data_IF_623692076973
#
_entry.id   IF_623692076973
#
_cell.length_a   1.000
_cell.length_b   1.000
_cell.length_c   1.000
_cell.angle_alpha   90.00
_cell.angle_beta   90.00
_cell.angle_gamma   90.00
#
_symmetry.space_group_name_H-M   'P 1'
#
loop_
_entity.id
_entity.type
_entity.pdbx_description
1 polymer ?
#
# COMPACT_ATOMS: atom_id res chain seq x y z
N UNK A 1 -42.09 -13.31 15.33
CA UNK A 1 -41.25 -13.65 14.66
C UNK A 1 -41.82 -13.09 13.49
N UNK A 2 -42.38 -12.38 12.99
CA UNK A 2 -43.01 -11.62 11.54
C UNK A 2 -41.99 -10.58 11.12
N UNK A 3 -41.71 -9.50 12.31
CA UNK A 3 -41.11 -8.36 11.98
C UNK A 3 -39.18 -8.79 11.69
N UNK A 4 -38.51 -9.64 11.85
CA UNK A 4 -37.57 -10.39 11.35
C UNK A 4 -37.86 -10.34 10.16
N UNK A 5 -38.48 -11.36 9.72
CA UNK A 5 -38.65 -11.51 8.25
C UNK A 5 -38.65 -10.48 7.17
N UNK A 6 -39.12 -9.46 7.40
CA UNK A 6 -39.04 -8.05 6.37
C UNK A 6 -37.89 -7.20 6.45
N UNK A 7 -36.74 -7.28 7.14
CA UNK A 7 -35.58 -6.48 7.41
C UNK A 7 -34.78 -7.19 6.61
N UNK A 8 -34.64 -8.63 5.74
CA UNK A 8 -34.06 -9.53 5.45
C UNK A 8 -34.29 -9.05 3.72
N UNK A 9 -35.74 -8.74 3.47
CA UNK A 9 -36.07 -8.55 2.09
C UNK A 9 -35.79 -7.46 1.74
N UNK A 10 -35.83 -6.35 2.08
CA UNK A 10 -35.36 -5.02 1.94
C UNK A 10 -33.62 -4.92 1.31
N UNK A 11 -33.03 -5.74 1.78
CA UNK A 11 -31.81 -5.61 1.34
C UNK A 11 -30.74 -6.21 0.05
N UNK A 12 -31.77 -6.59 -0.64
CA UNK A 12 -31.52 -7.13 -1.86
C UNK A 12 -32.37 -6.42 -3.32
N UNK A 13 -32.23 -4.92 -3.26
CA UNK A 13 -32.56 -4.70 -4.60
C UNK A 13 -31.97 -4.92 -5.61
N UNK A 14 -32.38 -5.25 -6.59
CA UNK A 14 -31.19 -5.92 -7.74
C UNK A 14 -30.41 -4.58 -8.05
N UNK A 15 -29.00 -4.61 -8.15
CA UNK A 15 -28.13 -3.56 -8.30
C UNK A 15 -28.60 -2.77 -9.94
N UNK A 16 -29.08 -1.89 -9.96
CA UNK A 16 -29.24 -1.23 -10.92
C UNK A 16 -28.15 -0.88 -11.83
N UNK A 17 -28.97 -1.64 -13.15
CA UNK A 17 -27.84 -1.66 -13.98
C UNK A 17 -26.73 -0.13 -14.03
N UNK A 18 -25.48 -0.51 -14.17
CA UNK A 18 -24.63 0.66 -14.91
C UNK A 18 -25.63 1.22 -16.01
N UNK A 19 -24.85 2.56 -16.37
CA UNK A 19 -25.52 3.13 -17.79
C UNK A 19 -24.61 2.33 -18.25
N UNK A 20 -24.41 2.20 -20.01
CA UNK A 20 -23.56 1.85 -20.85
C UNK A 20 -22.29 2.38 -21.13
N UNK A 21 -21.90 3.16 -20.46
CA UNK A 21 -20.56 4.21 -20.24
C UNK A 21 -19.73 4.05 -19.31
N UNK A 22 -20.08 3.54 -17.94
CA UNK A 22 -19.39 3.46 -16.81
C UNK A 22 -17.77 3.12 -17.23
N UNK A 23 -16.94 3.89 -17.19
CA UNK A 23 -15.36 3.11 -16.75
C UNK A 23 -14.91 3.03 -15.63
N UNK A 24 -14.54 2.00 -15.26
CA UNK A 24 -13.95 1.70 -13.78
C UNK A 24 -12.48 1.74 -13.79
N UNK A 25 -12.20 2.03 -12.97
CA UNK A 25 -10.89 2.53 -12.42
C UNK A 25 -10.25 1.87 -10.94
N UNK A 26 -9.32 0.67 -10.95
CA UNK A 26 -8.99 0.30 -10.03
C UNK A 26 -7.81 0.89 -9.35
N UNK A 27 -7.53 1.02 -8.01
CA UNK A 27 -6.95 1.57 -7.17
C UNK A 27 -6.14 0.58 -5.68
N UNK A 28 -4.94 0.37 -6.49
CA UNK A 28 -4.09 -0.53 -5.42
C UNK A 28 -3.10 -0.30 -5.17
N UNK A 29 -2.43 -0.37 -4.18
CA UNK A 29 -1.07 -0.25 -3.36
C UNK A 29 -0.07 -1.33 -2.94
N UNK A 30 1.20 -1.15 -2.74
CA UNK A 30 1.83 -1.56 -1.99
C UNK A 30 2.02 -4.00 -2.60
N UNK A 31 2.15 -3.79 -3.67
CA UNK A 31 2.00 -5.02 -4.48
C UNK A 31 3.04 -5.82 -3.53
N UNK A 32 4.11 -5.49 -4.00
CA UNK A 32 5.85 -6.04 -3.81
C UNK A 32 5.67 -7.58 -4.06
N UNK A 33 6.02 -7.23 -5.64
CA UNK A 33 6.08 -8.61 -6.50
C UNK A 33 7.73 -8.95 -6.09
N UNK A 34 7.72 -10.45 -5.64
CA UNK A 34 8.98 -10.73 -5.15
C UNK A 34 9.51 -11.97 -5.78
N UNK A 35 10.49 -12.53 -6.27
CA UNK A 35 10.75 -14.00 -6.98
C UNK A 35 10.73 -15.14 -5.49
N UNK A 36 11.52 -14.77 -4.20
CA UNK A 36 11.78 -15.49 -3.00
C UNK A 36 10.22 -15.24 -2.55
N UNK A 37 9.85 -16.62 -1.93
CA UNK A 37 8.51 -16.15 -0.77
C UNK A 37 8.47 -15.94 0.44
N UNK A 38 8.56 -14.99 0.81
CA UNK A 38 8.31 -14.29 2.17
C UNK A 38 8.32 -15.76 3.52
N UNK A 39 9.57 -15.59 4.39
CA UNK A 39 9.50 -16.62 5.31
C UNK A 39 8.58 -17.22 5.53
N UNK A 40 7.65 -15.99 6.13
CA UNK A 40 6.66 -16.37 6.60
C UNK A 40 5.63 -17.32 6.21
N UNK A 41 6.00 -17.52 4.47
CA UNK A 41 4.54 -17.86 3.96
C UNK A 41 5.09 -19.26 3.03
N UNK A 42 3.70 -20.37 3.46
CA UNK A 42 3.53 -21.71 3.27
C UNK A 42 2.82 -21.46 1.39
N UNK A 43 2.55 -20.80 1.03
CA UNK A 43 1.58 -21.11 -0.78
C UNK A 43 3.05 -20.08 -1.53
N UNK A 44 2.76 -20.35 -2.61
CA UNK A 44 3.62 -19.87 -3.35
C UNK A 44 3.47 -18.32 -3.91
N UNK A 45 4.08 -17.35 -3.54
CA UNK A 45 3.34 -15.73 -2.91
C UNK A 45 3.27 -15.32 -4.32
N UNK A 46 4.40 -15.51 -4.88
CA UNK A 46 4.29 -14.97 -6.58
C UNK A 46 3.40 -14.97 -7.26
N UNK A 47 2.91 -16.77 -7.44
CA UNK A 47 1.77 -17.06 -8.46
C UNK A 47 0.39 -16.16 -7.71
N UNK A 48 0.05 -16.42 -6.20
CA UNK A 48 -1.43 -15.49 -5.44
C UNK A 48 -0.77 -13.57 -5.90
N UNK A 49 0.00 -13.40 -5.94
CA UNK A 49 0.12 -11.87 -6.06
C UNK A 49 -0.05 -11.93 -7.79
N UNK A 50 0.26 -12.58 -8.72
CA UNK A 50 0.04 -12.28 -10.09
C UNK A 50 -1.43 -12.50 -10.19
N UNK A 51 -2.21 -13.67 -9.64
CA UNK A 51 -3.36 -14.16 -9.52
C UNK A 51 -4.30 -12.31 -9.45
N UNK A 52 -3.93 -12.16 -8.11
CA UNK A 52 -4.70 -10.39 -7.53
C UNK A 52 -4.45 -9.48 -8.55
N UNK A 53 -3.29 -9.71 -9.22
CA UNK A 53 -2.99 -8.80 -10.28
C UNK A 53 -3.44 -8.50 -11.83
N UNK A 54 -4.28 -10.18 -12.09
CA UNK A 54 -4.57 -10.37 -13.10
C UNK A 54 -6.55 -10.03 -12.68
N UNK A 55 -6.75 -10.45 -11.81
CA UNK A 55 -8.06 -10.32 -11.56
C UNK A 55 -8.67 -8.97 -11.52
N UNK A 56 -7.75 -7.89 -10.82
CA UNK A 56 -8.06 -6.59 -11.18
C UNK A 56 -7.80 -6.26 -12.00
N UNK A 57 -7.01 -6.35 -13.06
CA UNK A 57 -6.81 -6.25 -14.33
C UNK A 57 -8.25 -6.61 -15.19
N UNK A 58 -8.34 -7.95 -15.27
CA UNK A 58 -9.71 -8.40 -15.95
C UNK A 58 -11.39 -7.81 -15.78
N UNK A 59 -11.40 -7.75 -14.16
CA UNK A 59 -12.93 -6.58 -13.92
C UNK A 59 -12.51 -5.01 -14.06
N UNK A 60 -11.72 -4.41 -14.92
CA UNK A 60 -11.42 -2.81 -14.31
C UNK A 60 -10.90 -2.27 -15.84
N UNK A 61 -11.09 -1.52 -16.28
CA UNK A 61 -10.65 -0.79 -17.44
C UNK A 61 -9.41 -0.27 -17.25
N UNK A 62 -9.31 -0.04 -16.41
CA UNK A 62 -8.01 0.79 -15.62
C UNK A 62 -7.49 0.56 -14.24
N UNK A 63 -6.27 0.46 -14.05
CA UNK A 63 -5.34 -0.59 -12.69
C UNK A 63 -4.64 0.81 -12.69
N UNK A 64 -4.48 1.81 -11.24
CA UNK A 64 -3.73 2.80 -10.62
C UNK A 64 -2.97 1.86 -9.27
N UNK A 65 -1.59 2.05 -9.48
CA UNK A 65 -0.39 1.29 -8.60
C UNK A 65 -0.22 2.62 -7.64
N UNK A 66 -0.53 2.32 -6.19
CA UNK A 66 -0.29 3.77 -5.86
C UNK A 66 1.17 3.25 -5.04
N UNK A 67 2.43 3.44 -5.58
CA UNK A 67 3.48 2.92 -5.66
C UNK A 67 3.77 1.24 -4.75
N UNK A 68 5.34 0.85 -5.20
CA UNK A 68 5.61 -0.43 -4.04
C UNK A 68 4.76 -1.65 -4.91
N UNK A 69 5.05 -1.75 -6.32
CA UNK A 69 4.33 -2.83 -7.45
C UNK A 69 6.02 -3.78 -7.03
N UNK A 70 7.34 -3.64 -6.99
CA UNK A 70 8.23 -4.11 -6.42
C UNK A 70 8.39 -4.61 -5.28
N UNK A 71 9.17 -5.91 -5.05
CA UNK A 71 9.64 -5.73 -3.23
C UNK A 71 11.32 -4.92 -3.56
N UNK A 72 11.93 -5.16 -4.48
CA UNK A 72 13.30 -4.28 -4.54
C UNK A 72 13.34 -3.95 -6.09
N UNK A 73 13.79 -2.49 -6.01
CA UNK A 73 14.25 -1.74 -7.46
C UNK A 73 14.49 -3.13 -8.66
N UNK A 74 15.43 -3.86 -8.17
CA UNK A 74 16.37 -4.66 -9.44
C UNK A 74 16.01 -6.29 -8.98
N UNK A 75 15.66 -6.64 -10.03
CA UNK A 75 14.76 -8.22 -10.10
C UNK A 75 15.55 -8.64 -11.50
N UNK A 76 15.37 -10.34 -11.26
CA UNK A 76 15.89 -11.38 -12.21
C UNK A 76 15.08 -10.56 -13.60
N UNK A 77 16.14 -11.37 -14.67
CA UNK A 77 15.10 -11.29 -15.61
C UNK A 77 13.81 -12.17 -16.39
N UNK A 78 14.09 -13.31 -14.90
CA UNK A 78 12.66 -14.31 -14.73
C UNK A 78 11.78 -13.74 -14.20
N UNK A 79 11.87 -12.94 -13.50
CA UNK A 79 10.54 -12.27 -12.65
C UNK A 79 10.31 -10.97 -13.51
N UNK A 80 11.28 -10.74 -14.31
CA UNK A 80 10.77 -9.54 -15.10
C UNK A 80 9.84 -10.05 -16.47
N UNK A 81 10.20 -10.81 -16.92
CA UNK A 81 9.49 -11.65 -18.30
C UNK A 81 7.75 -12.32 -17.66
N UNK A 82 8.26 -12.96 -16.61
CA UNK A 82 6.81 -12.99 -15.73
C UNK A 82 6.00 -12.30 -16.01
N UNK A 83 6.25 -10.95 -14.96
CA UNK A 83 5.50 -9.56 -15.33
C UNK A 83 5.22 -9.18 -16.16
N UNK A 84 6.33 -8.77 -16.90
CA UNK A 84 5.96 -8.59 -18.88
C UNK A 84 4.55 -9.04 -18.80
N UNK A 85 4.68 -10.07 -19.04
CA UNK A 85 4.00 -11.27 -19.96
C UNK A 85 2.31 -11.31 -19.29
N UNK A 86 2.28 -10.66 -17.96
CA UNK A 86 0.98 -10.35 -17.57
C UNK A 86 0.41 -8.64 -17.58
N UNK A 87 1.48 -7.92 -17.65
CA UNK A 87 1.45 -6.17 -18.03
C UNK A 87 0.83 -6.16 -19.68
N UNK A 88 1.91 -6.89 -20.32
CA UNK A 88 1.40 -6.86 -22.03
C UNK A 88 -0.07 -7.51 -22.05
N UNK A 89 -0.32 -8.60 -21.46
CA UNK A 89 -1.50 -9.31 -21.78
C UNK A 89 -2.58 -8.10 -21.58
N UNK A 90 -2.29 -6.88 -20.31
CA UNK A 90 -3.35 -5.97 -20.17
C UNK A 90 -2.88 -4.63 -20.48
N UNK A 91 -2.27 -4.51 -21.81
CA UNK A 91 -1.66 -3.50 -21.68
C UNK A 91 -2.25 -2.24 -22.06
N UNK A 92 -1.98 -0.82 -21.59
CA UNK A 92 -2.81 0.38 -21.90
C UNK A 92 -4.06 0.18 -20.68
N UNK A 93 -3.49 -0.81 -19.49
CA UNK A 93 -4.58 -0.73 -18.55
C UNK A 93 -3.52 0.01 -17.28
N UNK A 94 -2.85 -0.06 -17.19
CA UNK A 94 -1.55 0.01 -15.81
C UNK A 94 -1.20 0.91 -15.95
N UNK A 95 -1.55 2.29 -14.69
CA UNK A 95 -0.70 3.45 -14.30
C UNK A 95 -0.04 3.16 -12.95
N UNK A 96 1.06 3.58 -12.97
CA UNK A 96 1.46 3.75 -11.44
C UNK A 96 2.30 5.21 -11.14
N UNK A 97 1.90 5.46 -10.12
CA UNK A 97 3.13 6.12 -9.30
C UNK A 97 4.76 5.49 -8.25
N UNK A 98 6.03 5.71 -8.12
CA UNK A 98 7.01 5.37 -7.60
C UNK A 98 6.75 5.01 -6.24
N UNK A 99 6.83 3.97 -6.12
CA UNK A 99 7.22 3.87 -4.12
C UNK A 99 8.80 3.93 -3.82
N UNK A 100 9.21 3.59 -2.55
CA UNK A 100 10.41 3.86 -2.18
C UNK A 100 10.89 2.32 -2.64
N UNK A 101 10.38 1.20 -2.40
CA UNK A 101 11.04 -0.08 -3.04
C UNK A 101 11.36 -0.37 -4.67
N UNK A 102 10.11 0.62 -5.52
CA UNK A 102 10.17 0.98 -6.75
C UNK A 102 12.12 1.51 -7.73
N UNK A 103 12.58 2.35 -6.89
CA UNK A 103 13.65 2.88 -7.16
C UNK A 103 14.92 2.75 -6.02
N UNK A 104 16.29 2.95 -6.86
CA UNK A 104 17.39 2.85 -6.27
C UNK A 104 17.68 4.23 -5.76
N UNK A 105 17.41 3.67 -4.32
CA UNK A 105 18.05 5.16 -3.28
C UNK A 105 16.90 5.80 -3.37
N UNK A 106 15.68 5.78 -3.40
CA UNK A 106 14.90 6.71 -3.90
C UNK A 106 15.20 8.13 -5.17
N UNK A 107 15.86 7.62 -5.89
CA UNK A 107 15.84 8.48 -7.34
C UNK A 107 15.20 7.98 -8.35
N UNK A 108 14.30 9.03 -8.68
CA UNK A 108 13.16 8.96 -9.68
C UNK A 108 14.21 9.01 -10.92
N UNK A 109 15.34 9.60 -11.13
CA UNK A 109 16.27 9.65 -12.14
C UNK A 109 16.99 8.73 -12.45
N UNK A 110 16.34 7.24 -11.88
CA UNK A 110 17.31 6.50 -12.18
C UNK A 110 16.64 5.06 -12.45
N UNK A 111 15.59 4.97 -13.25
CA UNK A 111 14.87 4.56 -13.66
C UNK A 111 15.33 3.43 -14.73
N UNK A 112 16.22 3.92 -15.23
CA UNK A 112 17.00 2.77 -16.19
C UNK A 112 17.48 1.84 -15.57
N UNK A 113 18.11 1.58 -14.08
CA UNK A 113 18.18 0.91 -13.35
C UNK A 113 17.40 0.15 -12.70
N UNK A 114 15.99 0.63 -12.55
CA UNK A 114 14.58 -0.14 -11.62
C UNK A 114 13.99 -1.10 -12.97
N UNK A 115 13.62 -2.51 -12.54
CA UNK A 115 12.91 -3.40 -12.82
C UNK A 115 11.47 -2.75 -13.59
N UNK A 116 10.58 -1.87 -12.53
CA UNK A 116 9.88 -1.05 -13.14
C UNK A 116 9.76 0.06 -14.19
N UNK A 117 11.13 0.54 -14.13
CA UNK A 117 11.70 1.07 -15.57
C UNK A 117 11.33 0.64 -16.52
N UNK A 118 11.93 -0.59 -16.56
CA UNK A 118 11.80 -1.35 -18.05
C UNK A 118 10.50 -1.64 -18.30
N UNK A 119 9.26 -2.20 -17.24
CA UNK A 119 8.07 -1.97 -17.95
C UNK A 119 7.50 -1.06 -18.79
N UNK A 120 7.68 0.69 -17.97
CA UNK A 120 7.64 2.35 -18.86
C UNK A 120 8.20 1.55 -20.01
N UNK A 121 9.60 1.53 -20.03
CA UNK A 121 10.23 1.98 -21.37
C UNK A 121 9.56 1.08 -22.77
N UNK A 122 9.11 -0.32 -21.98
CA UNK A 122 8.93 -1.30 -23.39
C UNK A 122 7.33 -1.21 -23.83
N UNK A 123 6.71 0.46 -22.97
CA UNK A 123 4.95 0.57 -23.07
C UNK A 123 4.47 -0.37 -22.31
N UNK A 124 4.53 -1.41 -20.95
CA UNK A 124 3.65 -2.22 -20.49
C UNK A 124 3.05 -1.52 -19.41
N UNK A 125 3.59 -0.12 -19.10
CA UNK A 125 3.07 0.33 -17.74
C UNK A 125 3.17 1.97 -17.39
N UNK A 126 2.15 2.97 -17.37
CA UNK A 126 2.38 4.32 -17.68
C UNK A 126 3.04 4.78 -16.02
N UNK A 127 3.80 5.48 -15.73
CA UNK A 127 4.54 6.35 -14.77
C UNK A 127 3.79 7.44 -14.58
N UNK A 128 3.81 7.93 -13.93
CA UNK A 128 2.66 9.01 -13.37
C UNK A 128 4.03 10.04 -12.59
N UNK A 129 4.51 11.00 -12.65
CA UNK A 129 5.44 11.94 -11.87
C UNK A 129 4.99 13.34 -11.90
N UNK A 130 3.99 13.75 -12.99
CA UNK A 130 3.05 14.73 -13.11
C UNK A 130 1.53 14.51 -12.75
N UNK A 131 0.70 15.23 -12.33
CA UNK A 131 -0.69 15.15 -12.65
C UNK A 131 -1.56 14.68 -14.00
N UNK A 132 -1.93 13.90 -14.04
CA UNK A 132 -2.71 13.53 -15.21
C UNK A 132 -4.00 13.20 -15.29
N UNK A 133 -4.95 13.10 -16.62
CA UNK A 133 -5.94 12.91 -17.03
C UNK A 133 -6.36 11.50 -17.15
N UNK A 134 -7.30 11.09 -16.92
CA UNK A 134 -7.98 9.47 -16.78
C UNK A 134 -9.50 9.21 -17.16
N UNK A 135 -9.82 8.98 -17.71
CA UNK A 135 -11.41 8.67 -18.01
C UNK A 135 -12.23 10.15 -17.31
N UNK A 136 -11.76 11.23 -18.11
CA UNK A 136 -12.73 12.45 -16.88
C UNK A 136 -12.26 13.04 -15.80
N UNK A 137 -11.45 12.01 -15.23
CA UNK A 137 -10.52 12.37 -13.81
C UNK A 137 -9.56 13.19 -13.93
N UNK A 138 -8.62 14.17 -12.75
CA UNK A 138 -7.77 14.57 -13.14
C UNK A 138 -7.33 13.59 -11.35
N UNK A 139 -6.13 12.84 -11.55
CA UNK A 139 -4.95 12.23 -10.86
C UNK A 139 -3.89 12.94 -10.11
N UNK A 140 -3.36 12.95 -9.03
CA UNK A 140 -2.34 14.10 -9.08
C UNK A 140 -1.32 13.16 -8.03
N UNK A 141 -0.29 12.67 -8.70
CA UNK A 141 0.60 12.01 -7.90
C UNK A 141 1.40 12.87 -6.57
N UNK A 142 1.79 12.03 -5.73
CA UNK A 142 2.80 12.23 -4.35
C UNK A 142 3.44 11.70 -4.15
N UNK A 143 4.98 11.49 -4.62
CA UNK A 143 5.70 10.54 -4.42
C UNK A 143 5.99 10.26 -3.13
N UNK A 144 6.96 9.42 -2.76
CA UNK A 144 7.73 9.35 -1.07
C UNK A 144 8.35 10.36 -0.90
N UNK A 145 9.38 10.70 -2.06
CA UNK A 145 9.98 11.79 -1.42
C UNK A 145 9.64 13.34 -1.86
N UNK A 146 7.96 13.40 -2.62
CA UNK A 146 7.58 14.78 -2.85
C UNK A 146 7.35 15.50 -1.57
N UNK A 147 7.62 16.51 -1.60
CA UNK A 147 7.80 17.54 -0.09
C UNK A 147 6.17 17.67 0.15
N UNK A 148 5.36 17.43 1.01
CA UNK A 148 3.70 17.79 1.11
C UNK A 148 3.94 19.26 0.85
N UNK A 149 5.06 20.32 0.90
CA UNK A 149 4.62 21.53 0.82
C UNK A 149 4.32 22.03 -0.61
N UNK A 150 4.98 21.14 -1.69
CA UNK A 150 5.17 20.69 -3.35
C UNK A 150 4.21 20.49 -4.05
N UNK A 151 3.30 19.56 -3.23
CA UNK A 151 2.02 19.03 -3.80
C UNK A 151 1.18 20.37 -4.14
N UNK A 152 0.41 20.63 -5.10
CA UNK A 152 -0.80 21.39 -5.78
C UNK A 152 -1.82 21.25 -4.88
N UNK A 153 -2.29 22.93 -4.58
CA UNK A 153 -3.69 22.62 -3.92
C UNK A 153 -4.95 22.58 -5.16
N UNK A 154 -5.85 21.73 -4.53
CA UNK A 154 -6.71 21.63 -5.32
C UNK A 154 -7.96 22.17 -4.82
N UNK A 155 -8.30 23.67 -5.40
CA UNK A 155 -8.60 24.95 -5.24
C UNK A 155 -10.40 24.60 -5.37
N UNK A 156 -10.38 23.56 -6.36
CA UNK A 156 -12.21 23.01 -6.50
C UNK A 156 -12.51 21.86 -6.91
N UNK A 157 -12.08 21.59 -5.44
CA UNK A 157 -12.05 20.06 -4.84
C UNK A 157 -12.28 19.07 -5.85
N UNK A 158 -11.89 18.51 -7.26
CA UNK A 158 -12.63 17.95 -8.02
C UNK A 158 -11.04 16.30 -8.28
N UNK A 159 -9.93 17.14 -8.22
CA UNK A 159 -9.13 16.17 -8.32
C UNK A 159 -8.56 15.00 -7.33
N UNK A 160 -7.99 13.76 -7.64
CA UNK A 160 -7.89 12.97 -6.69
C UNK A 160 -6.52 12.56 -6.44
N UNK A 161 -5.98 12.84 -5.29
CA UNK A 161 -4.63 12.28 -4.89
C UNK A 161 -4.10 11.07 -4.77
N UNK A 162 -3.43 10.57 -5.66
CA UNK A 162 -2.76 9.30 -5.42
C UNK A 162 -0.88 9.54 -4.56
N UNK A 163 -1.11 8.97 -3.25
CA UNK A 163 0.38 9.19 -2.61
C UNK A 163 0.54 7.96 -1.81
N UNK A 164 2.06 7.81 -2.25
CA UNK A 164 2.74 6.56 -1.63
C UNK A 164 3.30 7.34 -0.24
N UNK A 165 2.16 7.33 0.74
CA UNK A 165 3.33 8.54 2.12
C UNK A 165 2.63 7.87 3.33
N UNK A 166 3.05 7.87 4.30
CA UNK A 166 2.74 7.64 5.67
C UNK A 166 1.93 8.59 5.70
N UNK A 167 0.69 8.67 7.08
CA UNK A 167 -0.04 9.45 7.61
C UNK A 167 -0.27 9.30 8.85
N UNK A 168 0.26 10.69 9.43
CA UNK A 168 0.71 11.04 10.45
C UNK A 168 2.17 10.30 11.69
N UNK A 169 2.85 10.16 10.50
CA UNK A 169 3.52 9.25 10.77
C UNK A 169 5.05 10.38 11.36
N UNK A 170 4.95 10.13 12.91
CA UNK A 170 5.75 11.19 13.30
C UNK A 170 7.72 10.60 13.43
N UNK A 171 8.04 9.50 13.05
CA UNK A 171 9.25 8.83 12.94
C UNK A 171 9.57 8.61 11.16
N UNK A 172 8.40 9.58 10.44
CA UNK A 172 9.33 9.92 9.20
C UNK A 172 8.48 10.83 8.44
N UNK A 173 8.76 12.45 8.94
CA UNK A 173 7.98 13.17 8.71
C UNK A 173 8.11 13.54 7.49
N UNK A 174 9.30 13.29 6.80
CA UNK A 174 9.16 13.63 4.95
C UNK A 174 8.38 12.80 4.17
N UNK A 175 7.95 11.57 4.58
CA UNK A 175 7.45 11.03 3.93
C UNK A 175 5.99 10.31 4.39
N UNK A 176 5.52 11.92 5.52
CA UNK A 176 4.51 11.22 6.28
C UNK A 176 3.45 12.81 5.41
N UNK A 177 2.24 12.92 5.37
CA UNK A 177 0.88 13.62 4.88
C UNK A 177 -0.16 13.83 6.47
N UNK A 178 0.09 15.18 6.79
CA UNK A 178 -0.45 15.62 8.30
C UNK A 178 -1.96 15.60 7.79
N UNK A 179 -2.73 15.73 8.63
CA UNK A 179 -4.04 16.03 9.13
C UNK A 179 -4.29 17.16 7.92
N UNK A 180 -3.45 18.42 8.60
CA UNK A 180 -3.40 20.13 7.83
C UNK A 180 -2.80 19.87 6.78
N UNK A 181 -1.78 19.12 6.08
CA UNK A 181 -1.28 18.69 5.04
C UNK A 181 -2.72 19.21 4.13
N UNK A 182 -3.50 17.63 4.56
CA UNK A 182 -5.01 17.53 3.65
C UNK A 182 -5.73 18.43 3.73
N UNK A 183 -5.92 18.75 4.88
CA UNK A 183 -6.97 20.34 4.94
C UNK A 183 -6.68 21.17 4.05
N UNK A 184 -5.29 21.32 4.13
CA UNK A 184 -4.93 23.03 2.87
C UNK A 184 -4.40 22.07 1.43
N UNK A 185 -4.72 20.99 1.07
CA UNK A 185 -4.05 20.59 -0.19
C UNK A 185 -6.04 20.50 -0.70
N UNK A 186 -6.97 19.96 -0.15
CA UNK A 186 -8.30 20.27 -0.42
C UNK A 186 -9.05 19.22 -1.48
N UNK A 187 -8.51 18.17 -1.71
CA UNK A 187 -8.46 17.12 -2.72
C UNK A 187 -9.95 16.78 -2.65
N UNK A 188 -10.97 15.85 -3.51
CA UNK A 188 -11.72 15.63 -3.35
C UNK A 188 -11.57 13.96 -2.61
N UNK A 189 -10.83 13.34 -3.12
CA UNK A 189 -10.34 12.39 -1.83
C UNK A 189 -8.83 11.54 -2.41
N UNK A 190 -8.21 11.48 -1.38
CA UNK A 190 -6.94 11.24 -1.28
C UNK A 190 -6.70 9.64 -1.08
N UNK A 191 -5.89 8.56 -1.65
CA UNK A 191 -5.11 7.65 -1.93
C UNK A 191 -4.16 7.18 -1.30
N UNK A 192 -3.51 6.66 -0.35
CA UNK A 192 -2.49 6.30 0.67
C UNK A 192 -1.88 5.00 0.37
N UNK A 193 -0.58 5.06 -0.03
CA UNK A 193 -0.13 3.50 -0.04
C UNK A 193 1.04 3.91 1.08
N UNK A 194 2.07 2.94 0.96
CA UNK A 194 3.15 3.15 1.75
C UNK A 194 3.12 2.69 3.19
N UNK A 195 1.84 2.26 3.98
CA UNK A 195 1.40 2.02 5.20
C UNK A 195 0.57 0.26 4.73
N UNK A 196 1.18 -0.43 4.89
CA UNK A 196 0.81 -1.75 4.77
C UNK A 196 -0.41 -2.33 5.76
N UNK A 197 -0.66 -1.68 7.10
CA UNK A 197 -2.17 -1.84 7.49
C UNK A 197 -3.13 -1.23 7.07
N UNK A 198 -4.22 -1.49 6.59
CA UNK A 198 -5.73 -0.98 6.29
C UNK A 198 -6.39 -0.22 7.26
N UNK A 199 -6.75 0.96 7.19
CA UNK A 199 -8.16 1.48 8.22
C UNK A 199 -9.28 1.90 7.39
N UNK A 200 -9.81 2.12 8.38
CA UNK A 200 -11.19 2.82 8.07
C UNK A 200 -10.99 4.02 7.13
N UNK A 201 -12.14 4.25 6.14
CA UNK A 201 -11.89 5.84 6.00
C UNK A 201 -12.05 7.11 6.66
N UNK A 202 -11.31 8.48 6.63
CA UNK A 202 -11.43 9.45 7.18
C UNK A 202 -11.78 10.85 6.31
N UNK A 203 -12.70 11.16 7.15
CA UNK A 203 -13.36 12.62 6.15
C UNK A 203 -12.32 13.91 6.95
N UNK A 204 -11.85 14.76 6.14
CA UNK A 204 -11.34 15.94 6.48
C UNK A 204 -11.88 17.27 6.12
N UNK A 205 -12.74 18.03 6.09
CA UNK A 205 -13.56 19.18 5.27
C UNK A 205 -13.92 18.37 4.45
N UNK A 206 -13.35 18.42 2.77
CA UNK A 206 -13.61 17.88 1.68
C UNK A 206 -13.28 17.15 1.28
N UNK A 207 -12.52 16.56 2.27
CA UNK A 207 -11.21 15.12 1.33
C UNK A 207 -11.86 14.24 2.20
N UNK A 208 -12.48 13.17 1.83
CA UNK A 208 -12.39 11.41 1.74
C UNK A 208 -10.50 11.02 1.92
N UNK A 209 -10.05 10.27 2.55
CA UNK A 209 -8.32 9.70 3.16
C UNK A 209 -9.46 8.45 3.26
N UNK A 210 -8.58 7.76 2.17
CA UNK A 210 -8.34 6.37 2.33
C UNK A 210 -6.61 5.59 2.42
N UNK A 211 -6.18 4.89 3.40
CA UNK A 211 -5.39 4.39 3.42
C UNK A 211 -5.75 2.62 3.16
N UNK A 212 -5.76 2.31 2.23
CA UNK A 212 -5.96 0.96 1.60
C UNK A 212 -4.98 -0.38 2.08
N UNK A 213 -4.10 -0.11 2.36
CA UNK A 213 -3.20 -1.17 2.97
C UNK A 213 -2.57 -2.17 1.56
N UNK A 214 -1.77 -3.39 2.31
CA UNK A 214 -0.85 -3.66 0.95
C UNK A 214 -1.83 -4.72 0.26
N UNK A 215 -1.92 -4.57 -1.03
CA UNK A 215 -2.50 -5.63 -1.83
C UNK A 215 -2.10 -7.31 -1.69
N UNK A 216 -0.62 -7.23 -0.66
CA UNK A 216 -0.09 -8.69 -0.27
C UNK A 216 0.03 -8.83 1.14
N UNK A 217 0.00 -10.03 1.93
CA UNK A 217 0.21 -10.08 3.31
C UNK A 217 1.58 -10.37 3.23
N UNK A 218 2.41 -9.67 3.40
CA UNK A 218 4.12 -10.06 3.30
C UNK A 218 4.50 -10.24 4.76
N UNK A 219 4.01 -9.85 5.74
CA UNK A 219 4.64 -10.04 7.27
C UNK A 219 3.90 -10.75 8.10
N UNK A 220 4.49 -10.93 9.18
CA UNK A 220 3.50 -11.38 10.32
C UNK A 220 2.82 -10.56 11.13
N UNK A 221 2.52 -9.19 11.03
CA UNK A 221 1.75 -8.36 11.70
C UNK A 221 0.38 -8.89 11.80
N UNK A 222 -0.05 -8.26 13.08
CA UNK A 222 -1.31 -8.89 13.30
C UNK A 222 -2.54 -8.33 12.40
N UNK A 223 -2.22 -7.17 11.86
CA UNK A 223 -3.50 -6.43 11.02
C UNK A 223 -3.25 -7.69 9.91
N UNK A 224 -2.80 -8.51 9.60
CA UNK A 224 -3.05 -9.16 8.12
C UNK A 224 -3.31 -10.72 8.35
N UNK A 225 -3.75 -11.02 9.51
CA UNK A 225 -4.33 -11.89 10.52
C UNK A 225 -5.56 -11.94 9.88
N UNK A 226 -6.45 -13.15 9.25
CA UNK A 226 -7.45 -12.83 8.86
C UNK A 226 -8.28 -11.52 8.14
N UNK A 227 -6.86 -10.78 7.37
CA UNK A 227 -7.78 -9.51 7.23
C UNK A 227 -7.94 -9.85 5.12
N UNK A 228 -9.19 -8.81 4.98
CA UNK A 228 -9.90 -9.15 3.41
C UNK A 228 -9.01 -8.46 3.07
N UNK A 229 -8.45 -8.76 1.43
CA UNK A 229 -7.88 -8.42 0.25
C UNK A 229 -8.83 -7.85 -0.10
N UNK A 230 -8.42 -6.47 -0.84
CA UNK A 230 -9.62 -5.45 -1.38
C UNK A 230 -8.80 -4.53 -2.15
N UNK A 231 -9.43 -3.64 -2.97
CA UNK A 231 -8.83 -2.83 -3.47
C UNK A 231 -9.89 -1.66 -3.61
N UNK A 232 -9.83 -0.58 -4.34
CA UNK A 232 -11.01 0.40 -4.20
C UNK A 232 -11.01 0.67 -5.87
N UNK A 233 -12.77 0.96 -6.09
CA UNK A 233 -13.20 0.93 -7.62
C UNK A 233 -13.26 2.35 -7.77
N UNK A 234 -13.32 3.42 -8.19
CA UNK A 234 -14.02 4.12 -8.84
C UNK A 234 -14.71 4.03 -9.68
N UNK A 235 -15.81 4.68 -10.26
CA UNK A 235 -16.65 4.68 -11.29
C UNK A 235 -16.66 6.05 -11.95
N UNK A 236 -16.93 6.20 -13.06
CA UNK A 236 -17.23 7.15 -13.43
C UNK A 236 -17.96 7.24 -15.16
N UNK A 237 -18.68 8.33 -15.39
CA UNK A 237 -18.92 8.57 -17.50
C UNK A 237 -18.54 9.50 -17.47
N UNK A 238 -17.20 9.95 -17.03
CA UNK A 238 -16.19 10.56 -18.08
C UNK A 238 -16.55 12.43 -17.50
N UNK A 239 -17.45 12.64 -17.26
CA UNK A 239 -17.60 14.00 -16.88
C UNK A 239 -17.29 15.11 -15.66
N UNK A 240 -16.17 14.13 -14.85
CA UNK A 240 -16.05 14.59 -14.16
C UNK A 240 -16.19 14.68 -12.21
N UNK A 241 -17.85 13.30 -12.34
CA UNK A 241 -18.06 13.28 -11.50
C UNK A 241 -18.12 11.46 -11.47
N UNK A 242 -18.21 11.37 -10.34
CA UNK A 242 -17.34 9.55 -9.67
C UNK A 242 -18.06 9.24 -8.36
N UNK A 243 -18.29 7.91 -8.36
CA UNK A 243 -18.68 6.82 -7.33
C UNK A 243 -17.00 5.99 -6.92
N UNK A 244 -16.84 5.61 -5.95
CA UNK A 244 -16.16 5.18 -5.55
C UNK A 244 -16.47 3.60 -4.36
N UNK A 245 -16.07 2.20 -4.48
CA UNK A 245 -16.44 1.46 -3.56
C UNK A 245 -15.41 0.59 -3.26
N UNK A 246 -15.24 0.16 -2.04
CA UNK A 246 -14.53 -1.04 -1.52
C UNK A 246 -14.76 -2.16 -2.01
N UNK A 247 -14.01 -3.14 -2.99
CA UNK A 247 -14.17 -4.22 -3.51
C UNK A 247 -13.00 -5.67 -2.99
N UNK A 248 -13.46 -6.65 -2.77
CA UNK A 248 -13.22 -7.65 -2.34
C UNK A 248 -12.10 -8.53 -3.45
N UNK A 249 -10.80 -8.53 -3.15
CA UNK A 249 -10.27 -9.99 -4.07
C UNK A 249 -10.40 -11.07 -3.65
N UNK A 250 -10.61 -12.11 -4.47
CA UNK A 250 -10.50 -14.05 -3.77
C UNK A 250 -9.31 -13.90 -3.30
N UNK A 251 -9.00 -13.99 -2.28
CA UNK A 251 -8.08 -14.29 -1.72
C UNK A 251 -8.12 -15.99 -0.86
N UNK A 252 -6.86 -16.26 -0.53
CA UNK A 252 -7.23 -17.69 0.52
C UNK A 252 -7.03 -17.18 1.87
N UNK A 253 -7.54 -18.01 2.89
CA UNK A 253 -7.38 -17.51 4.48
C UNK A 253 -5.85 -17.29 4.81
N UNK A 254 -5.83 -16.84 6.00
CA UNK A 254 -4.32 -16.58 6.10
C UNK A 254 -3.40 -17.75 6.76
N UNK A 255 -4.52 -18.72 7.62
CA UNK A 255 -4.22 -20.32 7.84
C UNK A 255 -4.01 -20.85 6.67
N UNK A 256 -4.14 -20.77 5.70
CA UNK A 256 -3.88 -21.07 4.40
C UNK A 256 -2.20 -20.74 3.30
N UNK A 257 -2.32 -19.25 4.01
CA UNK A 257 -1.00 -18.89 3.30
C UNK A 257 0.60 -19.13 4.20
N UNK A 258 -0.16 -18.83 5.14
CA UNK A 258 1.22 -19.00 6.51
C UNK A 258 1.64 -20.29 7.05
N UNK A 259 3.02 -20.25 7.23
CA UNK A 259 3.57 -21.34 7.51
C UNK A 259 2.60 -21.38 9.27
N UNK A 260 2.31 -22.61 10.13
CA UNK A 260 2.05 -22.66 11.26
C UNK A 260 2.17 -21.51 12.55
N UNK A 261 4.01 -21.82 12.46
CA UNK A 261 4.63 -20.48 13.23
C UNK A 261 4.02 -19.46 13.71
N UNK A 262 4.50 -18.94 12.22
CA UNK A 262 3.90 -17.71 12.08
C UNK A 262 2.35 -17.54 11.85
N UNK A 263 1.84 -18.39 11.64
CA UNK A 263 -0.13 -17.65 12.10
C UNK A 263 -0.29 -17.67 13.40
N UNK A 264 0.07 -18.56 14.65
CA UNK A 264 0.25 -18.66 15.64
C UNK A 264 0.89 -17.47 16.40
N UNK A 265 1.86 -17.01 15.69
CA UNK A 265 2.83 -15.59 16.51
C UNK A 265 2.25 -14.55 16.14
N UNK A 266 1.26 -14.35 14.97
CA UNK A 266 0.03 -13.26 14.83
C UNK A 266 -0.99 -13.26 15.66
N UNK A 267 -1.48 -14.49 16.11
CA UNK A 267 -2.22 -14.51 17.24
C UNK A 267 -1.54 -14.30 18.99
N UNK A 268 -0.58 -15.07 19.09
CA UNK A 268 0.02 -14.56 20.96
C UNK A 268 0.01 -13.51 20.50
N UNK A 269 0.79 -12.37 19.88
CA UNK A 269 0.83 -11.17 19.82
C UNK A 269 -0.31 -9.75 20.42
N UNK A 270 -1.40 -10.66 20.75
CA UNK A 270 -2.58 -9.38 20.81
C UNK A 270 -2.88 -9.76 22.78
N UNK A 271 -2.29 -10.53 23.43
CA UNK A 271 -2.66 -11.33 25.16
C UNK A 271 -1.86 -10.25 25.91
N UNK A 272 -0.96 -9.80 25.61
CA UNK A 272 -0.04 -8.47 26.52
C UNK A 272 0.61 -7.60 25.98
N UNK A 273 -0.20 -6.27 25.35
CA UNK A 273 0.37 -5.19 25.38
C UNK A 273 -0.29 -4.05 26.53
N UNK A 274 0.59 -3.88 27.16
CA UNK A 274 0.54 -2.75 28.36
C UNK A 274 1.66 -1.57 27.31
N UNK A 275 0.61 -0.66 26.99
CA UNK A 275 0.70 0.29 26.09
C UNK A 275 2.20 0.91 26.46
N UNK A 276 3.34 0.63 25.86
CA UNK A 276 4.38 1.54 25.72
C UNK A 276 4.55 2.09 24.84
N UNK A 277 3.98 4.05 24.85
CA UNK A 277 4.07 5.21 23.97
C UNK A 277 5.25 4.47 22.94
N UNK A 278 4.47 4.63 21.69
CA UNK A 278 6.10 4.62 20.68
C UNK A 278 6.45 5.72 20.91
N UNK A 279 6.28 7.27 21.42
CA UNK A 279 6.80 8.40 21.42
C UNK A 279 8.01 8.17 22.44
N UNK A 280 8.39 7.51 23.53
CA UNK A 280 9.14 6.77 24.26
C UNK A 280 10.41 6.26 24.00
N UNK A 281 9.88 5.15 22.43
CA UNK A 281 10.65 4.65 22.16
C UNK A 281 11.45 5.07 20.56
N UNK A 282 10.91 5.75 20.47
CA UNK A 282 11.59 6.78 18.75
C UNK A 282 12.33 8.02 19.69
N UNK A 283 12.04 8.38 20.94
CA UNK A 283 13.00 9.41 21.49
C UNK A 283 14.26 8.92 22.14
N UNK A 284 13.93 7.35 22.43
CA UNK A 284 15.16 6.40 22.85
C UNK A 284 15.90 6.33 21.47
N UNK A 285 15.49 5.76 20.18
CA UNK A 285 16.16 5.49 19.30
C UNK A 285 17.06 6.47 18.44
N UNK A 286 16.30 7.98 18.62
CA UNK A 286 17.02 8.69 17.35
C UNK A 286 18.19 9.44 18.62
N UNK A 287 18.00 9.21 20.15
CA UNK A 287 19.15 9.19 20.66
C UNK A 287 20.57 8.11 20.94
N UNK A 288 20.08 7.08 20.71
CA UNK A 288 20.82 5.73 20.13
C UNK A 288 21.56 6.08 19.02
N UNK A 289 20.51 6.02 18.09
CA UNK A 289 21.28 6.35 16.43
C UNK A 289 22.71 7.24 16.12
N UNK A 290 21.81 8.41 17.16
CA UNK A 290 23.24 9.41 17.37
C UNK A 290 24.83 9.00 18.22
N UNK A 291 24.56 8.35 18.87
CA UNK A 291 25.86 7.97 19.73
C UNK A 291 26.84 6.26 19.45
N UNK A 292 26.22 5.80 19.29
CA UNK A 292 26.85 4.31 18.70
C UNK A 292 26.81 3.58 17.55
N UNK A 293 27.85 3.46 16.60
CA UNK A 293 28.34 2.71 15.90
C UNK A 293 27.79 1.24 15.76
N UNK A 294 27.12 0.74 15.57
CA UNK A 294 26.88 -0.74 15.52
C UNK A 294 25.36 -1.38 16.21
N UNK A 295 25.27 -2.83 15.26
CA UNK A 295 23.80 -3.24 15.73
C UNK A 295 23.95 -3.64 17.76
N UNK A 296 25.47 -4.06 18.02
CA UNK A 296 25.45 -5.00 18.92
C UNK A 296 25.38 -3.37 20.18
N UNK A 297 25.54 -2.70 20.03
CA UNK A 297 24.95 -1.57 21.19
C UNK A 297 23.43 -1.31 21.39
N UNK A 298 22.59 -1.48 20.62
CA UNK A 298 21.22 -1.21 20.34
C UNK A 298 20.61 -2.38 21.15
N UNK A 299 21.25 -3.77 21.37
CA UNK A 299 20.41 -4.65 21.83
C UNK A 299 21.07 -4.85 23.11
N UNK A 300 22.66 -4.23 23.83
CA UNK A 300 22.78 -3.82 25.40
C UNK A 300 21.88 -2.88 25.68
N UNK A 301 21.32 -1.86 24.54
CA UNK A 301 20.53 -0.99 25.63
C UNK A 301 19.20 -1.04 25.66
N UNK A 302 18.52 -1.48 24.73
CA UNK A 302 17.10 -2.18 24.83
C UNK A 302 16.69 -3.70 26.08
N UNK A 303 17.77 -4.13 26.79
CA UNK A 303 18.53 -5.03 27.80
C UNK A 303 18.14 -4.26 28.70
N UNK A 304 19.16 -3.18 28.99
CA UNK A 304 19.20 -2.14 29.94
C UNK A 304 17.78 -1.17 30.16
N UNK A 305 17.10 -1.48 29.61
CA UNK A 305 15.78 -0.26 29.76
C UNK A 305 14.76 -1.63 30.02
N UNK A 306 14.85 -2.85 30.38
CA UNK A 306 13.88 -3.53 30.41
C UNK A 306 12.74 -3.74 29.49
N UNK A 307 13.04 -3.93 28.22
CA UNK A 307 12.38 -4.03 27.35
C UNK A 307 12.24 -6.05 27.10
N UNK A 308 10.93 -5.96 26.99
CA UNK A 308 10.87 -7.43 26.69
C UNK A 308 11.44 -7.90 25.45
N UNK A 309 11.88 -9.51 25.76
CA UNK A 309 12.76 -10.20 24.66
C UNK A 309 11.90 -10.09 23.25
N UNK A 310 10.60 -10.51 23.06
CA UNK A 310 10.32 -10.07 21.86
C UNK A 310 9.71 -8.80 21.26
N UNK A 311 9.89 -7.76 21.90
CA UNK A 311 9.75 -5.76 21.82
C UNK A 311 11.53 -6.02 21.16
N UNK A 312 12.26 -6.48 22.04
CA UNK A 312 13.19 -6.46 21.09
C UNK A 312 13.67 -7.29 19.87
N UNK A 313 13.20 -8.34 19.92
CA UNK A 313 13.04 -9.38 18.63
C UNK A 313 12.02 -8.76 17.66
N UNK A 314 11.28 -7.48 17.42
CA UNK A 314 10.63 -7.04 16.53
C UNK A 314 11.18 -6.08 16.22
N UNK A 315 11.98 -5.29 16.86
CA UNK A 315 12.79 -3.77 16.89
C UNK A 315 13.81 -4.38 16.16
N UNK A 316 14.60 -5.88 16.19
CA UNK A 316 15.75 -6.15 15.10
C UNK A 316 14.99 -6.55 14.28
N UNK A 317 14.10 -7.33 13.94
CA UNK A 317 13.58 -7.83 13.14
C UNK A 317 13.22 -6.83 12.22
N UNK A 318 12.95 -5.31 12.63
CA UNK A 318 12.73 -4.20 11.69
C UNK A 318 14.01 -3.74 11.21
N UNK A 319 15.03 -3.29 12.22
CA UNK A 319 16.70 -2.67 11.65
C UNK A 319 17.04 -3.46 10.80
N UNK A 320 17.15 -5.18 10.76
CA UNK A 320 17.54 -6.19 9.98
C UNK A 320 17.00 -5.97 8.66
N UNK A 321 15.46 -5.69 8.67
CA UNK A 321 15.11 -6.03 6.91
C UNK A 321 15.30 -4.60 6.97
N UNK A 322 15.30 -3.31 7.39
CA UNK A 322 15.94 -2.00 6.48
C UNK A 322 17.63 -2.00 6.33
N UNK A 323 18.46 -2.62 7.01
CA UNK A 323 19.65 -2.80 6.55
C UNK A 323 19.73 -3.70 5.26
N UNK A 324 18.62 -5.30 5.13
CA UNK A 324 19.22 -5.97 4.35
C UNK A 324 18.35 -5.47 2.70
N UNK A 325 17.74 -4.27 2.78
CA UNK A 325 17.47 -3.44 1.96
C UNK A 325 18.62 -2.77 1.18
N UNK A 326 19.73 -2.37 1.85
CA UNK A 326 20.58 -1.63 1.78
C UNK A 326 21.86 -2.08 1.12
N UNK A 327 22.02 -3.78 1.07
CA UNK A 327 22.68 -4.56 0.40
C UNK A 327 22.39 -5.16 -0.62
#
# INVERSE_FOLDING_TARGET
MAKKKKLEEDFLAPATPLPPNVTKICIITDVHIMERNPRCRSDRFLNTTLEKLEYVAKNNDYVIIAGDLFHIHNNSSLLFNTVFTLFNKYRGKWHAILGNHDTFNRNTNALDRCTIGSLYYVGCLDLHFQPWDLAGLTFVPALVNTNPKDIEVDVDNKNILIAHKFFENGFAPDESLTRDDLRRLGYKMAFLGHDHSPYEEEFFRQTTLVRMGSLTRIDTQRYNKDREICYYQIRTTGNGEFEYSREVIPYKPTSECYIEEAYQHMSAVGAEKKEVSFVQIGDVLSKLTRRAGGVNSLDKTLRRLNTPDDSIADIKWRHEINSISYT
#
